data_IF_211318201521
#
_entry.id   IF_211318201521
#
_cell.length_a   1.000
_cell.length_b   1.000
_cell.length_c   1.000
_cell.angle_alpha   90.00
_cell.angle_beta   90.00
_cell.angle_gamma   90.00
#
_symmetry.space_group_name_H-M   'P 1'
#
loop_
_entity.id
_entity.type
_entity.pdbx_description
1 polymer ?
#
# COMPACT_ATOMS: atom_id res chain seq x y z
N UNK A 1 -7.14 2.92 6.90
CA UNK A 1 -7.61 2.39 5.39
C UNK A 1 -8.26 1.07 6.25
N UNK A 2 -8.16 0.85 7.57
CA UNK A 2 -8.75 -0.41 8.54
C UNK A 2 -9.96 -0.56 8.88
N UNK A 3 -10.74 0.52 8.06
CA UNK A 3 -12.39 0.54 8.33
C UNK A 3 -12.85 1.28 7.90
N UNK A 4 -12.99 1.39 6.70
CA UNK A 4 -13.42 2.13 5.22
C UNK A 4 -15.04 1.99 5.17
N UNK A 5 -15.75 3.30 5.13
CA UNK A 5 -17.15 3.60 5.40
C UNK A 5 -17.72 3.53 3.80
N UNK A 6 -17.16 2.16 3.78
CA UNK A 6 -18.11 1.77 2.48
C UNK A 6 -18.52 -0.04 2.49
N UNK A 7 -19.38 -0.36 1.64
CA UNK A 7 -20.15 -2.17 1.87
C UNK A 7 -19.16 -2.59 1.59
N UNK A 8 -20.03 -4.12 1.57
CA UNK A 8 -18.96 -5.37 0.46
C UNK A 8 -19.10 -5.35 -0.88
N UNK A 9 -17.94 -5.32 -1.34
CA UNK A 9 -17.69 -5.43 -3.19
C UNK A 9 -18.39 -4.13 -3.69
N UNK A 10 -18.25 -2.78 -3.12
CA UNK A 10 -18.90 -1.94 -3.69
C UNK A 10 -17.97 -0.85 -4.68
N UNK A 11 -17.21 -0.98 -4.55
CA UNK A 11 -15.65 -0.63 -5.68
C UNK A 11 -15.52 -1.80 -6.76
N UNK A 12 -15.16 -1.41 -8.01
CA UNK A 12 -14.60 -1.93 -8.91
C UNK A 12 -12.91 -1.85 -8.69
N UNK A 13 -12.31 -1.05 -8.13
CA UNK A 13 -10.68 -0.76 -8.19
C UNK A 13 -10.22 0.40 -6.55
N UNK A 14 -9.28 0.26 -6.45
CA UNK A 14 -8.69 1.03 -5.03
C UNK A 14 -7.31 1.69 -5.54
N UNK A 15 -6.82 2.38 -5.47
CA UNK A 15 -5.19 3.19 -5.50
C UNK A 15 -4.87 3.47 -4.13
N UNK A 16 -3.74 2.68 -3.92
CA UNK A 16 -3.32 3.27 -2.45
C UNK A 16 -1.94 3.83 -2.64
N UNK A 17 -1.89 4.86 -3.21
CA UNK A 17 -0.39 5.65 -3.53
C UNK A 17 0.28 5.60 -2.23
N UNK A 18 1.10 5.78 -1.93
CA UNK A 18 1.88 6.18 -0.13
C UNK A 18 1.00 6.43 0.80
N UNK A 19 0.41 5.25 0.87
CA UNK A 19 -0.89 5.23 2.34
C UNK A 19 -0.28 3.60 3.01
N UNK A 20 0.17 2.80 2.33
CA UNK A 20 0.27 1.69 2.97
C UNK A 20 1.74 1.89 4.08
N UNK A 21 2.42 2.71 3.74
CA UNK A 21 3.95 3.16 4.16
C UNK A 21 3.52 3.98 5.51
N UNK A 22 2.16 4.25 6.00
CA UNK A 22 1.92 4.83 7.43
C UNK A 22 1.41 4.07 8.41
N UNK A 23 1.45 2.47 7.91
CA UNK A 23 0.94 1.27 8.69
C UNK A 23 2.11 1.30 8.96
N UNK A 24 1.89 0.55 10.54
CA UNK A 24 2.95 -0.90 11.31
C UNK A 24 2.50 -1.62 10.91
N UNK A 25 3.77 -2.59 11.26
CA UNK A 25 3.90 -4.13 10.25
C UNK A 25 2.26 -5.13 10.48
N UNK A 26 1.64 -4.68 12.36
CA UNK A 26 0.47 -5.11 12.30
C UNK A 26 -0.45 -4.86 11.83
N UNK A 27 -0.68 -3.68 11.53
CA UNK A 27 -1.52 -3.54 10.90
C UNK A 27 -1.99 -3.55 9.58
N UNK A 28 -1.26 -3.47 8.50
CA UNK A 28 -1.17 -4.35 7.02
C UNK A 28 -1.69 -5.62 6.79
N UNK A 29 -1.96 -6.54 7.76
CA UNK A 29 -3.23 -7.42 7.41
C UNK A 29 -4.56 -6.90 7.14
N UNK A 30 -5.09 -6.53 8.15
CA UNK A 30 -6.09 -5.49 8.28
C UNK A 30 -6.37 -4.70 7.13
N UNK A 31 -5.63 -3.92 6.56
CA UNK A 31 -5.47 -3.09 5.28
C UNK A 31 -5.78 -3.90 3.87
N UNK A 32 -5.00 -5.11 3.91
CA UNK A 32 -5.53 -5.72 2.62
C UNK A 32 -6.27 -6.57 3.03
N UNK A 33 -7.01 -6.87 4.02
CA UNK A 33 -8.31 -7.30 4.15
C UNK A 33 -9.53 -6.57 4.13
N UNK A 34 -9.29 -5.01 4.23
CA UNK A 34 -10.57 -4.31 4.21
C UNK A 34 -10.59 -4.00 2.72
N UNK A 35 -9.69 -3.80 2.16
CA UNK A 35 -8.89 -3.69 0.54
C UNK A 35 -10.13 -4.63 0.07
N UNK A 36 -9.54 -6.33 0.09
CA UNK A 36 -10.56 -7.20 0.11
C UNK A 36 -12.12 -7.29 0.12
N UNK A 37 -12.30 -6.86 1.13
CA UNK A 37 -13.98 -6.29 1.58
C UNK A 37 -14.44 -5.81 0.53
N UNK A 38 -14.13 -4.37 0.15
CA UNK A 38 -14.49 -3.25 -0.21
C UNK A 38 -14.81 -3.22 -1.56
N UNK A 39 -13.52 -3.91 -2.53
CA UNK A 39 -13.49 -4.48 -3.63
C UNK A 39 -14.64 -5.57 -4.25
N UNK A 40 -14.82 -5.27 -5.34
CA UNK A 40 -16.14 -6.31 -5.82
C UNK A 40 -14.95 -7.63 -6.63
N UNK A 41 -15.68 -8.86 -6.74
CA UNK A 41 -14.80 -9.78 -7.14
C UNK A 41 -14.13 -9.43 -8.79
N UNK A 42 -12.89 -9.77 -8.72
CA UNK A 42 -12.63 -9.41 -9.98
C UNK A 42 -11.59 -7.89 -9.97
N UNK A 43 -12.62 -6.91 -8.98
CA UNK A 43 -12.20 -5.90 -8.82
C UNK A 43 -9.98 -5.65 -8.21
N UNK A 44 -9.71 -4.31 -8.70
CA UNK A 44 -7.75 -4.06 -8.77
C UNK A 44 -7.76 -3.44 -7.18
N UNK A 45 -6.58 -3.28 -7.09
CA UNK A 45 -5.90 -2.48 -6.14
C UNK A 45 -5.01 -2.40 -7.18
N UNK A 46 -4.68 -0.93 -6.84
CA UNK A 46 -2.75 -0.18 -7.24
C UNK A 46 -1.94 0.29 -6.29
N UNK A 47 -1.10 -0.30 -5.89
CA UNK A 47 -0.32 0.28 -5.16
C UNK A 47 0.68 0.92 -5.19
N UNK A 48 0.78 1.58 -4.61
CA UNK A 48 2.76 2.17 -4.72
C UNK A 48 3.08 2.99 -3.18
N UNK A 49 4.48 2.56 -3.19
CA UNK A 49 5.09 2.80 -1.71
C UNK A 49 7.04 3.28 -2.14
N UNK A 50 7.33 3.54 -1.65
CA UNK A 50 8.83 3.57 -0.84
C UNK A 50 9.64 1.52 -1.12
N UNK A 51 10.26 1.29 -2.10
CA UNK A 51 10.56 -0.08 -1.51
C UNK A 51 12.11 -0.11 -0.80
N UNK A 52 12.20 -0.92 -0.01
CA UNK A 52 13.15 -0.98 1.17
C UNK A 52 12.46 -1.65 2.89
N UNK A 53 13.76 -1.11 3.78
CA UNK A 53 13.17 -1.77 4.80
C UNK A 53 13.37 -0.94 6.07
N UNK A 54 13.70 0.47 5.62
CA UNK A 54 13.81 1.60 6.47
C UNK A 54 12.96 2.49 7.28
N UNK A 55 13.05 2.91 8.27
CA UNK A 55 11.93 3.62 8.89
C UNK A 55 12.47 5.22 8.49
N UNK A 56 11.69 5.80 7.88
CA UNK A 56 11.87 7.54 8.51
C UNK A 56 11.15 8.30 9.13
N UNK A 57 11.62 8.97 10.38
CA UNK A 57 10.73 9.61 11.42
C UNK A 57 10.67 10.93 11.06
N UNK A 58 9.90 11.44 10.86
CA UNK A 58 9.70 13.03 10.60
C UNK A 58 8.67 13.54 12.10
N UNK A 59 10.04 14.91 12.38
CA UNK A 59 9.64 15.81 13.52
C UNK A 59 8.57 17.02 12.77
N UNK A 60 8.73 17.27 11.75
CA UNK A 60 8.25 18.38 11.36
C UNK A 60 7.94 17.84 9.38
N UNK A 61 7.03 18.36 9.01
CA UNK A 61 6.06 18.32 7.39
C UNK A 61 5.09 19.26 7.06
N UNK A 62 5.87 20.01 6.10
CA UNK A 62 5.20 21.55 5.67
C UNK A 62 5.23 22.08 6.69
N UNK A 63 6.24 22.33 7.16
CA UNK A 63 6.14 23.65 8.18
C UNK A 63 5.32 23.43 9.41
N UNK A 64 4.61 22.31 9.79
CA UNK A 64 3.96 21.63 10.98
C UNK A 64 4.62 20.37 11.71
N UNK A 65 4.64 20.78 13.15
CA UNK A 65 5.22 19.55 13.94
C UNK A 65 4.27 18.41 13.44
N UNK A 66 4.64 17.16 13.39
CA UNK A 66 4.58 16.23 13.32
C UNK A 66 5.12 14.92 13.83
N UNK A 67 4.78 13.54 14.09
CA UNK A 67 5.31 12.41 14.67
C UNK A 67 5.03 11.53 13.66
N UNK A 68 5.82 11.21 12.52
CA UNK A 68 5.50 10.82 11.14
C UNK A 68 6.28 9.60 11.33
N UNK A 69 6.18 8.08 11.20
CA UNK A 69 6.77 7.30 10.51
C UNK A 69 6.39 6.79 9.32
N UNK A 70 7.76 6.97 8.18
CA UNK A 70 7.15 6.61 7.27
C UNK A 70 8.33 4.82 6.43
N UNK A 71 7.73 3.96 6.46
CA UNK A 71 7.87 2.63 6.35
C UNK A 71 8.09 2.31 4.99
N UNK A 72 9.45 2.04 4.51
CA UNK A 72 10.12 1.18 2.98
C UNK A 72 8.94 -0.15 3.35
N UNK A 73 8.82 -0.22 2.15
CA UNK A 73 8.02 -1.75 1.99
C UNK A 73 9.00 -2.24 1.31
N UNK A 74 9.17 -3.73 1.47
CA UNK A 74 9.72 -4.56 0.72
C UNK A 74 8.38 -5.01 0.08
N UNK A 75 8.37 -5.73 -1.82
CA UNK A 75 7.57 -5.56 -2.82
C UNK A 75 7.04 -6.84 -2.43
N UNK A 76 7.84 -7.59 -2.26
CA UNK A 76 7.43 -9.23 -1.96
C UNK A 76 6.50 -9.34 -0.34
N UNK A 77 6.69 -8.62 0.78
CA UNK A 77 5.94 -8.69 1.37
C UNK A 77 4.76 -8.30 1.42
N UNK A 78 4.18 -6.97 0.45
CA UNK A 78 3.48 -6.56 0.41
C UNK A 78 2.48 -7.61 -0.95
N UNK A 79 3.19 -8.25 -1.38
CA UNK A 79 2.81 -9.23 -2.26
C UNK A 79 2.26 -10.27 -1.73
N UNK A 80 2.57 -11.00 -1.03
CA UNK A 80 2.63 -11.77 0.15
C UNK A 80 1.40 -11.86 0.68
N UNK A 81 1.37 -10.65 1.45
CA UNK A 81 0.07 -9.90 2.29
C UNK A 81 -1.19 -10.17 1.32
N UNK A 82 -0.83 -9.32 0.13
CA UNK A 82 -2.20 -9.10 -0.55
C UNK A 82 -2.76 -10.77 -0.89
N UNK A 83 -1.77 -11.44 -1.57
CA UNK A 83 -1.96 -13.09 -1.72
C UNK A 83 -2.76 -13.37 -0.89
N UNK A 84 -2.32 -13.70 0.64
CA UNK A 84 -2.64 -13.79 1.99
C UNK A 84 -4.55 -13.49 1.80
N UNK A 85 -4.88 -12.11 1.90
CA UNK A 85 -6.09 -11.57 1.89
C UNK A 85 -6.81 -11.82 0.74
N UNK A 86 -6.31 -12.68 -0.27
CA UNK A 86 -7.42 -12.87 -1.54
C UNK A 86 -7.28 -12.54 -2.51
N UNK A 87 -6.04 -11.85 -3.05
CA UNK A 87 -5.59 -11.79 -4.00
C UNK A 87 -4.49 -12.09 -4.83
N UNK A 88 -5.11 -12.41 -6.11
CA UNK A 88 -3.57 -12.71 -6.85
C UNK A 88 -2.83 -11.56 -7.71
N UNK A 89 -1.38 -11.73 -7.37
CA UNK A 89 -0.77 -10.50 -7.89
C UNK A 89 -0.56 -10.32 -9.33
N UNK A 90 -1.17 -9.66 -10.08
CA UNK A 90 -0.44 -9.48 -11.60
C UNK A 90 0.70 -8.83 -12.22
N UNK A 91 0.88 -7.59 -11.54
CA UNK A 91 2.11 -6.89 -11.86
C UNK A 91 2.96 -6.49 -10.20
N UNK A 92 4.82 -6.04 -10.46
CA UNK A 92 5.02 -5.53 -9.99
C UNK A 92 6.12 -4.80 -10.67
N UNK A 93 6.06 -3.43 -10.75
CA UNK A 93 7.13 -2.45 -11.12
C UNK A 93 7.96 -1.91 -10.39
N UNK A 94 9.17 -1.95 -10.54
CA UNK A 94 10.66 -1.28 -9.84
C UNK A 94 11.00 0.31 -10.68
N UNK A 95 10.97 0.84 -9.70
CA UNK A 95 11.61 2.50 -11.04
C UNK A 95 12.70 3.34 -9.69
N UNK A 96 13.78 3.49 -10.52
CA UNK A 96 14.61 4.18 -9.60
C UNK A 96 13.70 6.13 -9.27
N UNK A 97 14.59 6.42 -8.50
CA UNK A 97 13.89 8.40 -8.37
C UNK A 97 14.18 8.94 -9.69
N UNK A 98 12.98 10.16 -9.67
CA UNK A 98 13.31 11.45 -10.47
C UNK A 98 14.21 12.10 -10.14
N UNK A 99 14.39 12.75 -10.51
CA UNK A 99 15.61 14.58 -10.45
C UNK A 99 14.14 15.25 -9.83
N UNK A 100 14.76 15.59 -8.48
CA UNK A 100 14.02 15.99 -7.28
C UNK A 100 13.19 15.54 -6.52
N UNK A 101 12.47 13.97 -7.09
CA UNK A 101 12.44 13.20 -5.95
C UNK A 101 13.00 12.61 -4.59
N UNK A 102 12.32 12.39 -3.69
CA UNK A 102 13.18 11.56 -2.88
C UNK A 102 13.80 10.07 -3.13
N UNK A 103 15.44 10.30 -2.69
CA UNK A 103 16.07 9.30 -3.38
C UNK A 103 15.60 7.73 -2.47
N UNK A 104 14.91 7.24 -3.72
CA UNK A 104 14.48 5.90 -2.68
C UNK A 104 14.01 5.21 -4.27
N UNK A 105 14.06 3.68 -3.93
CA UNK A 105 13.11 2.75 -5.48
C UNK A 105 11.89 3.09 -4.68
N UNK A 106 10.94 2.94 -5.93
CA UNK A 106 9.27 2.91 -6.09
C UNK A 106 9.08 1.66 -6.26
N UNK A 107 8.33 0.87 -5.45
CA UNK A 107 7.54 -0.18 -6.24
C UNK A 107 5.84 -0.13 -6.59
N UNK A 108 5.45 -0.36 -7.71
CA UNK A 108 3.79 -0.41 -7.73
C UNK A 108 3.35 -1.80 -8.26
N UNK A 109 2.88 -1.69 -7.32
CA UNK A 109 1.85 -3.38 -7.42
C UNK A 109 0.35 -3.42 -7.81
N UNK A 110 -0.05 -3.95 -8.79
CA UNK A 110 -1.16 -4.21 -9.08
C UNK A 110 -1.87 -5.98 -8.75
N UNK A 111 -2.94 -5.74 -8.17
CA UNK A 111 -3.11 -7.22 -7.61
C UNK A 111 -5.11 -7.09 -7.65
N UNK A 112 -5.12 -8.13 -8.24
CA UNK A 112 -6.82 -8.81 -8.65
C UNK A 112 -7.56 -9.42 -7.24
N UNK A 113 -8.48 -8.67 -6.63
CA UNK A 113 -9.47 -9.52 -5.80
C UNK A 113 -9.68 -11.29 -6.59
N UNK A 114 -9.51 -11.85 -5.93
CA UNK A 114 -10.15 -13.14 -6.29
C UNK A 114 -11.45 -13.12 -5.61
N UNK A 115 -12.48 -14.35 -5.97
CA UNK A 115 -13.57 -14.92 -5.08
C UNK A 115 -14.65 -13.72 -5.16
#
# INVERSE_FOLDING_TARGET
MLDLPLGDGELAGAVAFYSLIHLQVEERPSAYEEFARVLRPGGLVLAAFHAGQEVRHLDSWLDHPVSLDFFALRPEEVAAGLTAAGFAVEATLMRGPYLGEADTERAYLLARRLG
#
